data_IF_137832375845
#
_entry.id   IF_137832375845
#
_cell.length_a   1.000
_cell.length_b   1.000
_cell.length_c   1.000
_cell.angle_alpha   90.00
_cell.angle_beta   90.00
_cell.angle_gamma   90.00
#
_symmetry.space_group_name_H-M   'P 1'
#
loop_
_entity.id
_entity.type
_entity.pdbx_description
1 polymer ?
#
# COMPACT_ATOMS: atom_id res chain seq x y z
N UNK A 1 -23.91 -24.48 8.95
CA UNK A 1 -25.05 -24.76 9.90
C UNK A 1 -24.16 -26.28 10.41
N UNK A 2 -24.10 -26.37 11.98
CA UNK A 2 -23.75 -27.23 12.51
C UNK A 2 -25.04 -28.18 13.37
N UNK A 3 -24.32 -29.42 12.77
CA UNK A 3 -25.45 -30.60 13.35
C UNK A 3 -24.32 -31.65 14.29
N UNK A 4 -25.06 -32.55 15.00
CA UNK A 4 -24.10 -33.14 15.98
C UNK A 4 -23.30 -33.92 15.40
N UNK A 5 -24.16 -35.04 14.48
CA UNK A 5 -23.71 -35.92 14.11
C UNK A 5 -22.92 -35.90 12.77
N UNK A 6 -22.95 -34.64 11.67
CA UNK A 6 -22.15 -34.83 10.42
C UNK A 6 -21.41 -33.71 10.64
N UNK A 7 -21.10 -32.84 11.99
CA UNK A 7 -20.53 -31.58 12.03
C UNK A 7 -20.78 -29.94 11.25
N UNK A 8 -20.24 -29.28 10.61
CA UNK A 8 -20.35 -27.96 10.17
C UNK A 8 -20.76 -28.69 8.50
N UNK A 9 -22.41 -28.44 8.19
CA UNK A 9 -23.01 -28.51 6.94
C UNK A 9 -21.88 -28.12 5.79
N UNK A 10 -21.82 -28.60 4.08
CA UNK A 10 -21.22 -28.09 3.42
C UNK A 10 -21.57 -26.80 2.68
N UNK A 11 -22.74 -26.58 3.10
CA UNK A 11 -23.44 -25.38 2.11
C UNK A 11 -24.06 -24.32 3.56
N UNK A 12 -23.48 -23.39 2.42
CA UNK A 12 -24.15 -21.83 3.34
C UNK A 12 -25.37 -21.59 3.41
N UNK A 13 -26.34 -21.68 4.28
CA UNK A 13 -27.89 -21.22 3.69
C UNK A 13 -27.88 -19.81 4.29
N UNK A 14 -28.47 -19.10 2.88
CA UNK A 14 -28.33 -17.62 3.01
C UNK A 14 -29.53 -17.00 4.20
N UNK A 15 -29.54 -15.58 4.62
CA UNK A 15 -30.59 -14.68 5.67
C UNK A 15 -32.34 -15.81 5.00
N UNK A 16 -32.79 -16.35 6.15
CA UNK A 16 -34.10 -17.09 6.25
C UNK A 16 -34.36 -17.32 7.15
N UNK A 17 -35.80 -17.54 7.57
CA UNK A 17 -36.57 -18.44 8.62
C UNK A 17 -36.40 -19.95 8.34
N UNK A 18 -35.51 -20.61 8.61
CA UNK A 18 -34.88 -22.24 8.73
C UNK A 18 -35.78 -23.01 9.95
N UNK A 19 -36.33 -24.05 9.41
CA UNK A 19 -36.59 -25.10 10.32
C UNK A 19 -35.54 -25.55 11.43
N UNK A 20 -35.23 -25.04 12.54
CA UNK A 20 -34.15 -25.69 13.28
C UNK A 20 -34.97 -26.82 14.21
N UNK A 21 -34.28 -27.79 14.16
CA UNK A 21 -34.41 -29.05 14.82
C UNK A 21 -33.83 -28.66 16.22
N UNK A 22 -34.40 -28.47 17.60
CA UNK A 22 -33.71 -28.07 18.69
C UNK A 22 -32.97 -29.49 19.23
N UNK A 23 -32.20 -29.10 19.90
CA UNK A 23 -30.76 -30.55 20.66
C UNK A 23 -30.18 -31.17 19.27
N UNK A 24 -30.47 -30.89 17.97
CA UNK A 24 -29.64 -31.44 17.06
C UNK A 24 -28.59 -31.00 16.05
N UNK A 25 -29.32 -29.44 16.21
CA UNK A 25 -28.68 -28.21 15.41
C UNK A 25 -28.55 -27.22 15.87
N UNK A 26 -27.03 -26.53 15.70
CA UNK A 26 -26.79 -25.51 16.18
C UNK A 26 -26.68 -24.25 15.10
N UNK A 27 -27.43 -23.25 15.23
CA UNK A 27 -27.07 -21.87 14.28
C UNK A 27 -25.57 -21.40 14.83
N UNK A 28 -24.57 -21.27 13.84
CA UNK A 28 -23.51 -20.41 13.97
C UNK A 28 -23.68 -18.84 12.96
N UNK A 29 -23.70 -18.35 13.51
CA UNK A 29 -23.97 -16.68 12.93
C UNK A 29 -22.55 -16.13 12.78
N UNK A 30 -22.30 -15.93 11.41
CA UNK A 30 -21.39 -15.53 10.57
C UNK A 30 -21.46 -14.25 9.91
N UNK A 31 -20.58 -13.06 10.54
CA UNK A 31 -20.53 -11.83 9.76
C UNK A 31 -19.81 -12.09 8.47
N UNK A 32 -20.69 -11.43 7.26
CA UNK A 32 -20.20 -11.15 5.81
C UNK A 32 -20.66 -9.91 5.75
N UNK A 33 -20.47 -9.06 6.13
CA UNK A 33 -20.33 -7.32 6.17
C UNK A 33 -19.00 -7.66 5.86
N UNK A 34 -18.83 -6.26 5.18
CA UNK A 34 -17.16 -5.53 4.70
C UNK A 34 -16.87 -5.11 6.07
N UNK A 35 -15.74 -5.25 6.74
CA UNK A 35 -14.89 -4.94 7.43
C UNK A 35 -13.71 -4.17 7.34
N UNK A 36 -13.40 -3.10 7.44
CA UNK A 36 -12.29 -2.37 7.10
C UNK A 36 -11.24 -2.49 8.51
N UNK A 37 -10.07 -2.98 7.62
CA UNK A 37 -9.26 -3.38 8.88
C UNK A 37 -7.55 -2.35 8.21
N UNK A 38 -6.26 -1.90 9.10
CA UNK A 38 -5.73 -1.53 8.82
C UNK A 38 -4.61 -2.49 9.37
N UNK A 39 -3.59 -2.36 8.40
CA UNK A 39 -2.26 -3.41 8.30
C UNK A 39 -0.95 -2.71 8.42
N UNK A 40 -0.04 -2.79 8.77
CA UNK A 40 1.28 -1.71 9.21
C UNK A 40 2.71 -2.55 9.01
N UNK A 41 3.58 -2.47 8.40
CA UNK A 41 4.42 -3.16 8.40
C UNK A 41 5.69 -2.40 8.21
N UNK A 42 7.10 -2.13 8.58
CA UNK A 42 8.42 -1.64 8.65
C UNK A 42 9.15 -2.87 8.21
N UNK A 43 9.38 -2.50 6.70
CA UNK A 43 10.12 -3.01 5.95
C UNK A 43 11.51 -2.36 5.35
N UNK A 44 12.40 -2.94 4.63
CA UNK A 44 13.63 -2.35 4.21
C UNK A 44 12.95 -2.29 2.24
N UNK A 45 13.27 -1.54 1.73
CA UNK A 45 13.09 -1.20 0.73
C UNK A 45 14.36 -1.58 -0.62
N UNK A 46 14.44 -1.21 -1.69
CA UNK A 46 15.50 -1.98 -2.49
C UNK A 46 16.88 -1.49 -2.07
N UNK A 47 16.87 -0.46 -2.16
CA UNK A 47 17.92 0.44 -1.92
C UNK A 47 18.30 0.70 0.21
N UNK A 48 17.64 -0.51 0.58
CA UNK A 48 18.02 -0.73 2.01
C UNK A 48 17.75 -0.10 3.17
N UNK A 49 16.40 1.44 2.60
CA UNK A 49 15.90 2.18 3.30
C UNK A 49 14.59 1.73 3.98
N UNK A 50 14.66 2.11 5.38
CA UNK A 50 13.24 1.62 6.38
C UNK A 50 12.33 2.41 5.82
N UNK A 51 11.14 1.94 5.78
CA UNK A 51 9.84 2.01 5.16
C UNK A 51 8.85 1.67 5.99
N UNK A 52 8.27 2.50 6.70
CA UNK A 52 6.35 1.74 7.58
C UNK A 52 5.77 2.18 6.59
N UNK A 53 5.06 1.26 6.52
CA UNK A 53 3.67 1.49 5.51
C UNK A 53 2.71 0.58 6.11
N UNK A 54 1.92 1.48 6.35
CA UNK A 54 0.26 1.23 6.41
C UNK A 54 -0.76 1.19 5.79
N UNK A 55 -1.62 -0.09 5.20
CA UNK A 55 -2.47 -0.68 3.81
C UNK A 55 -3.77 -0.45 5.16
N UNK A 56 -4.83 0.18 4.45
CA UNK A 56 -6.16 -0.34 5.16
C UNK A 56 -7.23 -1.24 3.68
N UNK A 57 -7.88 -2.39 4.63
CA UNK A 57 -7.96 -3.21 3.48
C UNK A 57 -9.39 -3.57 3.91
N UNK A 58 -10.37 -3.41 2.84
CA UNK A 58 -11.73 -3.85 3.12
C UNK A 58 -12.22 -4.93 2.56
N UNK A 59 -12.34 -5.97 3.41
CA UNK A 59 -12.85 -7.18 3.24
C UNK A 59 -14.02 -7.89 4.05
N UNK A 60 -14.55 -9.24 3.20
CA UNK A 60 -15.63 -10.04 3.48
C UNK A 60 -15.45 -11.41 2.99
N UNK A 61 -15.74 -12.08 3.76
CA UNK A 61 -16.16 -13.82 3.88
C UNK A 61 -16.69 -14.17 2.36
N UNK A 62 -15.95 -15.23 1.50
CA UNK A 62 -17.07 -15.59 0.57
C UNK A 62 -18.27 -16.40 1.23
N UNK A 63 -19.24 -16.45 0.83
CA UNK A 63 -20.48 -16.36 1.22
C UNK A 63 -20.96 -18.01 0.79
N UNK A 64 -19.95 -18.50 -0.10
CA UNK A 64 -20.34 -19.65 -1.13
C UNK A 64 -19.38 -21.14 -0.36
N UNK A 65 -18.51 -20.23 0.59
CA UNK A 65 -17.57 -21.21 1.27
C UNK A 65 -17.36 -21.02 2.45
N UNK A 66 -18.45 -20.12 2.96
CA UNK A 66 -18.05 -19.84 4.76
C UNK A 66 -18.08 -21.29 5.48
N UNK A 67 -18.64 -22.61 5.16
CA UNK A 67 -18.19 -23.79 5.89
C UNK A 67 -17.28 -24.05 5.83
N UNK A 68 -16.17 -23.77 4.78
CA UNK A 68 -14.56 -24.02 4.65
C UNK A 68 -13.96 -22.55 5.72
N UNK A 69 -14.50 -21.68 5.40
CA UNK A 69 -13.98 -20.76 6.08
C UNK A 69 -13.70 -21.10 7.55
N UNK A 70 -14.77 -20.78 8.04
CA UNK A 70 -15.31 -21.30 9.57
C UNK A 70 -14.52 -23.07 9.90
N UNK A 71 -14.79 -23.66 9.35
CA UNK A 71 -13.63 -24.86 10.01
C UNK A 71 -11.78 -25.33 9.73
N UNK A 72 -11.68 -24.50 8.80
CA UNK A 72 -9.96 -23.80 8.70
C UNK A 72 -9.38 -22.72 9.22
N UNK A 73 -10.04 -21.56 9.41
CA UNK A 73 -9.58 -20.49 10.15
C UNK A 73 -10.36 -19.87 11.07
N UNK A 74 -12.03 -20.45 11.47
CA UNK A 74 -12.59 -20.13 12.48
C UNK A 74 -13.11 -19.21 12.45
N UNK A 75 -13.69 -17.94 13.74
CA UNK A 75 -14.53 -16.41 13.55
C UNK A 75 -13.26 -15.33 13.39
N UNK A 76 -12.66 -15.65 13.67
CA UNK A 76 -11.24 -14.81 13.54
C UNK A 76 -10.36 -15.03 12.28
N UNK A 77 -10.90 -15.22 11.24
CA UNK A 77 -10.00 -15.27 10.17
C UNK A 77 -9.42 -14.34 9.15
N UNK A 78 -10.11 -13.30 9.79
CA UNK A 78 -9.58 -11.78 8.94
C UNK A 78 -8.18 -10.83 10.23
N UNK A 79 -9.01 -11.79 11.19
CA UNK A 79 -7.31 -10.96 12.62
C UNK A 79 -6.56 -12.06 12.18
N UNK A 80 -6.11 -12.75 11.94
CA UNK A 80 -5.00 -14.31 11.94
C UNK A 80 -4.52 -13.98 10.29
N UNK A 81 -5.38 -14.26 9.23
CA UNK A 81 -5.38 -14.32 7.74
C UNK A 81 -4.63 -12.51 7.49
N UNK A 82 -5.30 -12.11 7.79
CA UNK A 82 -5.05 -10.48 6.72
C UNK A 82 -3.98 -10.53 7.09
N UNK A 83 -3.30 -9.98 8.40
CA UNK A 83 -1.81 -9.38 8.64
C UNK A 83 -0.55 -10.29 8.11
N UNK A 84 -1.06 -11.47 8.43
CA UNK A 84 0.12 -12.60 7.75
C UNK A 84 0.11 -12.47 6.08
N UNK A 85 -0.74 -12.26 5.24
CA UNK A 85 -0.53 -12.56 3.76
C UNK A 85 -0.62 -10.95 3.48
N UNK A 86 -0.66 -9.75 4.50
CA UNK A 86 -0.60 -8.38 4.13
C UNK A 86 1.21 -7.99 4.22
N UNK A 87 1.62 -8.44 5.17
CA UNK A 87 2.72 -8.36 5.09
C UNK A 87 3.92 -9.38 4.68
N UNK A 88 3.41 -10.52 4.44
CA UNK A 88 4.05 -10.93 3.27
C UNK A 88 4.21 -10.34 2.09
N UNK A 89 3.25 -9.61 1.59
CA UNK A 89 2.98 -9.24 -0.12
C UNK A 89 3.41 -7.83 0.26
N UNK A 90 3.56 -7.13 1.17
CA UNK A 90 4.14 -5.94 2.18
C UNK A 90 5.60 -5.89 1.16
N UNK A 91 6.22 -7.06 2.68
CA UNK A 91 7.61 -7.29 2.47
C UNK A 91 8.16 -7.41 0.99
N UNK A 92 7.61 -8.10 0.09
CA UNK A 92 7.83 -8.69 -0.97
C UNK A 92 7.97 -7.61 -2.23
N UNK A 93 7.02 -6.36 -2.23
CA UNK A 93 6.70 -5.57 -3.18
C UNK A 93 7.56 -4.94 -2.74
N UNK A 94 7.34 -4.02 -1.41
CA UNK A 94 8.38 -2.99 -1.31
C UNK A 94 9.95 -3.22 -1.06
N UNK A 95 10.43 -4.12 -1.57
CA UNK A 95 12.32 -4.97 -1.32
C UNK A 95 11.96 -4.86 -3.03
N UNK A 96 11.53 -4.88 -3.94
CA UNK A 96 11.62 -4.44 -5.03
C UNK A 96 11.94 -3.02 -5.54
N UNK A 97 11.12 -1.88 -4.93
CA UNK A 97 10.97 -0.75 -5.03
C UNK A 97 12.49 0.14 -4.30
N UNK A 98 12.72 1.65 -4.91
CA UNK A 98 13.84 2.63 -4.11
C UNK A 98 12.34 3.04 -3.47
N UNK A 99 13.08 3.90 -2.21
CA UNK A 99 12.67 4.79 -1.26
C UNK A 99 11.96 5.78 -2.47
N UNK A 100 12.58 6.50 -3.25
CA UNK A 100 11.84 7.49 -4.27
C UNK A 100 10.63 7.08 -5.08
N UNK A 101 10.59 5.64 -5.71
CA UNK A 101 9.58 5.05 -6.60
C UNK A 101 8.69 5.23 -6.02
N UNK A 102 8.54 4.74 -4.47
CA UNK A 102 7.62 4.34 -3.61
C UNK A 102 6.98 5.38 -3.15
N UNK A 103 7.28 7.09 -3.52
CA UNK A 103 6.57 8.31 -3.69
C UNK A 103 5.85 9.06 -4.87
N UNK A 104 7.18 8.30 -5.77
CA UNK A 104 6.78 9.15 -7.22
C UNK A 104 5.50 8.11 -8.26
N UNK A 105 6.16 6.95 -7.72
CA UNK A 105 5.27 5.67 -8.75
C UNK A 105 3.83 5.04 -7.62
N UNK A 106 3.70 5.18 -6.77
CA UNK A 106 2.61 4.88 -5.57
C UNK A 106 1.76 4.67 -6.45
N UNK A 107 0.70 4.86 -7.28
CA UNK A 107 -0.64 4.53 -7.97
C UNK A 107 0.59 2.59 -8.99
N UNK A 108 1.49 2.42 -8.79
CA UNK A 108 1.60 1.38 -9.84
C UNK A 108 1.86 0.80 -8.73
N UNK A 109 2.54 0.96 -7.25
CA UNK A 109 3.01 0.32 -6.38
C UNK A 109 1.57 -0.15 -5.69
N UNK A 110 0.37 0.60 -5.78
CA UNK A 110 -0.54 0.46 -5.18
C UNK A 110 -1.41 -0.73 -5.83
N UNK A 111 -1.41 -0.58 -7.10
CA UNK A 111 -1.81 -1.73 -8.27
C UNK A 111 -1.26 -3.05 -7.48
N UNK A 112 -0.03 -3.10 -7.73
CA UNK A 112 0.86 -4.14 -7.63
C UNK A 112 0.21 -5.16 -5.93
N UNK A 113 0.09 -4.38 -5.12
CA UNK A 113 0.57 -4.57 -3.57
C UNK A 113 -1.35 -5.29 -3.77
N UNK A 114 -2.78 -4.48 -4.21
CA UNK A 114 -4.17 -5.10 -4.40
C UNK A 114 -3.86 -6.52 -5.41
N UNK A 115 -3.31 -6.33 -6.66
CA UNK A 115 -3.25 -7.94 -7.25
C UNK A 115 -2.82 -8.71 -6.39
N UNK A 116 -1.55 -9.03 -5.94
CA UNK A 116 -1.17 -9.71 -5.03
C UNK A 116 -1.51 -9.98 -4.22
N UNK A 117 -2.31 -9.64 -3.08
CA UNK A 117 -2.91 -9.47 -1.97
C UNK A 117 -4.33 -10.02 -2.15
N UNK A 118 -4.85 -9.59 -3.55
CA UNK A 118 -6.09 -10.67 -4.15
C UNK A 118 -5.98 -11.70 -4.19
N UNK A 119 -4.54 -12.55 -4.73
CA UNK A 119 -4.48 -13.58 -5.53
C UNK A 119 -4.03 -14.33 -4.45
N UNK A 120 -3.80 -13.68 -3.32
CA UNK A 120 -3.31 -14.64 -1.62
C UNK A 120 -4.69 -14.61 -1.44
N UNK A 121 -5.53 -13.11 -0.78
CA UNK A 121 -7.16 -13.60 -0.11
C UNK A 121 -7.96 -14.85 -0.68
N UNK A 122 -7.51 -15.13 -2.50
CA UNK A 122 -8.69 -15.49 -3.06
C UNK A 122 -8.25 -17.22 -2.75
N UNK A 123 -7.14 -17.47 -1.97
CA UNK A 123 -6.43 -18.98 -1.52
C UNK A 123 -7.40 -19.26 -0.40
N UNK A 124 -8.05 -18.57 0.46
CA UNK A 124 -8.79 -17.95 1.92
C UNK A 124 -9.86 -18.08 1.38
N UNK A 125 -10.19 -18.14 0.46
CA UNK A 125 -11.69 -17.71 0.21
C UNK A 125 -12.45 -16.56 0.76
N UNK A 126 -11.41 -15.20 0.93
CA UNK A 126 -11.84 -13.80 1.78
C UNK A 126 -11.46 -12.99 0.37
N UNK A 127 -12.71 -12.13 0.23
CA UNK A 127 -12.85 -11.11 -1.17
C UNK A 127 -12.46 -9.62 -0.32
N UNK A 128 -11.67 -9.15 -1.15
CA UNK A 128 -11.29 -7.77 -0.97
C UNK A 128 -12.17 -6.89 -2.14
N UNK A 129 -12.67 -5.99 -1.29
CA UNK A 129 -13.50 -5.27 -1.88
C UNK A 129 -12.63 -3.66 -2.43
N UNK A 130 -11.87 -3.13 -1.25
CA UNK A 130 -10.53 -2.37 -1.16
C UNK A 130 -9.48 -2.39 -0.65
N UNK A 131 -8.38 -1.97 -1.34
CA UNK A 131 -7.35 -2.12 -0.92
C UNK A 131 -6.52 -0.79 -0.48
N UNK A 132 -6.04 0.16 -0.17
CA UNK A 132 -5.31 1.06 -0.15
C UNK A 132 -4.20 1.36 0.72
N UNK A 133 -3.35 2.20 0.21
CA UNK A 133 -2.30 2.92 1.09
C UNK A 133 -2.68 4.17 2.16
N UNK A 134 -2.74 4.25 3.05
CA UNK A 134 -3.39 4.90 4.20
C UNK A 134 -1.75 5.90 4.61
N UNK A 135 -1.12 5.19 4.89
CA UNK A 135 0.13 6.09 5.70
C UNK A 135 1.63 5.49 4.97
N UNK A 136 2.70 6.06 4.61
CA UNK A 136 3.31 5.93 4.09
C UNK A 136 4.66 6.84 4.61
N UNK A 137 5.50 6.25 5.55
CA UNK A 137 6.14 6.89 6.28
C UNK A 137 8.04 6.65 5.95
N UNK A 138 9.39 6.90 5.73
CA UNK A 138 10.48 7.10 5.48
C UNK A 138 11.05 7.22 7.06
N UNK A 139 12.29 6.31 7.40
CA UNK A 139 13.22 6.71 8.12
C UNK A 139 14.05 8.27 8.50
N UNK A 140 13.93 9.05 9.23
CA UNK A 140 13.88 10.29 9.02
C UNK A 140 15.21 10.49 8.55
N UNK A 141 16.11 10.21 8.40
CA UNK A 141 17.74 10.54 7.70
C UNK A 141 17.29 10.36 6.17
N UNK A 142 16.49 9.91 5.97
CA UNK A 142 15.93 9.60 4.11
C UNK A 142 14.99 11.28 4.16
N UNK A 143 13.98 11.84 5.09
CA UNK A 143 13.73 12.68 4.63
C UNK A 143 14.27 13.72 4.99
N UNK A 144 15.03 13.94 5.55
CA UNK A 144 16.29 15.24 5.81
C UNK A 144 17.15 15.34 4.40
N UNK A 145 17.91 13.91 3.95
CA UNK A 145 18.29 14.33 3.11
C UNK A 145 17.93 13.89 1.19
N UNK A 146 16.80 14.29 1.56
CA UNK A 146 15.67 14.27 0.41
C UNK A 146 15.06 15.88 0.31
N UNK A 147 14.55 16.43 1.28
CA UNK A 147 14.73 18.05 1.61
C UNK A 147 15.80 18.57 1.37
N UNK A 148 17.25 18.08 1.94
CA UNK A 148 18.29 19.19 1.85
C UNK A 148 18.19 18.99 0.16
N UNK A 149 18.44 17.74 -0.52
CA UNK A 149 18.55 17.80 -1.98
C UNK A 149 17.51 18.50 -2.93
N UNK A 150 16.46 18.89 -2.24
CA UNK A 150 15.48 20.04 -2.95
C UNK A 150 15.68 21.23 -2.67
N UNK A 151 16.32 21.45 -1.36
CA UNK A 151 16.60 23.15 -1.46
C UNK A 151 17.94 23.07 -2.01
N UNK A 152 18.63 22.42 -1.95
CA UNK A 152 20.18 22.66 -2.97
C UNK A 152 19.35 22.45 -4.39
N UNK A 153 18.77 22.13 -4.67
CA UNK A 153 18.57 21.86 -6.42
C UNK A 153 17.65 22.98 -6.50
N UNK A 154 16.42 23.84 -5.87
CA UNK A 154 16.02 24.90 -6.26
C UNK A 154 17.15 26.33 -5.75
N UNK A 155 17.77 26.08 -5.03
CA UNK A 155 18.86 27.13 -4.61
C UNK A 155 19.73 27.06 -6.51
N UNK A 156 20.27 25.99 -6.80
CA UNK A 156 21.28 25.81 -7.93
C UNK A 156 20.14 26.21 -8.87
N UNK A 157 18.94 26.12 -9.01
CA UNK A 157 17.88 26.83 -10.00
C UNK A 157 17.74 28.37 -9.97
N UNK A 158 17.61 29.29 -8.62
CA UNK A 158 18.22 30.42 -8.43
C UNK A 158 19.05 31.18 -9.19
N UNK A 159 20.46 30.58 -8.54
CA UNK A 159 21.53 30.95 -8.96
C UNK A 159 21.80 30.98 -10.89
N UNK A 160 21.18 29.87 -11.58
CA UNK A 160 21.04 30.31 -12.60
C UNK A 160 20.30 31.07 -13.36
N UNK A 161 19.06 30.81 -12.50
CA UNK A 161 18.34 32.51 -13.45
C UNK A 161 18.86 33.94 -12.46
N UNK A 162 19.33 33.88 -11.60
CA UNK A 162 20.26 35.43 -11.18
C UNK A 162 21.36 35.76 -12.19
N UNK A 163 22.27 34.78 -12.84
CA UNK A 163 23.11 34.86 -13.46
C UNK A 163 22.79 34.98 -15.28
N UNK A 164 21.70 34.00 -15.64
CA UNK A 164 20.75 34.33 -16.89
C UNK A 164 20.38 36.10 -16.98
N UNK A 165 19.77 36.60 -15.84
CA UNK A 165 19.32 37.76 -16.04
C UNK A 165 20.09 39.18 -15.78
N UNK A 166 21.72 38.72 -15.37
CA UNK A 166 22.59 39.43 -15.05
C UNK A 166 23.39 39.78 -16.55
N UNK A 167 23.11 38.85 -17.35
CA UNK A 167 24.30 38.32 -18.83
C UNK A 167 23.62 39.79 -19.66
N UNK A 168 22.32 39.92 -19.97
CA UNK A 168 21.36 40.67 -21.22
C UNK A 168 22.38 42.36 -20.41
N UNK A 169 22.50 42.86 -19.54
CA UNK A 169 22.72 43.91 -19.75
C UNK A 169 24.31 44.01 -19.10
N UNK A 170 25.49 43.35 -19.45
CA UNK A 170 26.54 43.52 -19.65
C UNK A 170 27.13 43.91 -20.77
N UNK A 171 26.39 43.28 -21.75
CA UNK A 171 26.73 43.20 -23.32
C UNK A 171 26.47 44.47 -23.81
N UNK A 172 25.80 44.90 -23.28
CA UNK A 172 25.51 46.67 -23.56
C UNK A 172 26.45 47.78 -23.31
N UNK A 173 27.30 46.89 -22.57
CA UNK A 173 28.47 48.63 -21.61
C UNK A 173 29.61 47.93 -21.83
N UNK A 174 29.91 47.87 -23.04
CA UNK A 174 31.55 47.40 -23.90
C UNK A 174 31.57 48.82 -24.48
N UNK A 175 32.67 50.02 -23.91
CA UNK A 175 32.90 50.48 -24.68
C UNK A 175 33.94 50.32 -25.83
N UNK A 176 33.79 51.02 -27.08
CA UNK A 176 35.05 50.96 -27.82
C UNK A 176 36.23 51.93 -27.69
N UNK A 177 37.12 50.45 -26.88
CA UNK A 177 38.39 50.98 -26.87
C UNK A 177 39.31 50.81 -27.71
N UNK A 178 39.24 51.61 -28.91
CA UNK A 178 40.89 52.25 -29.17
C UNK A 178 41.52 51.37 -29.77
N UNK A 179 41.59 51.26 -31.25
CA UNK A 179 43.17 50.62 -32.14
C UNK A 179 43.82 51.52 -31.99
N UNK A 180 45.00 51.83 -31.33
CA UNK A 180 45.70 52.40 -31.82
C UNK A 180 46.85 51.90 -32.43
N UNK A 181 46.70 51.94 -33.92
CA UNK A 181 47.93 51.46 -35.02
C UNK A 181 49.33 52.36 -35.01
N UNK A 182 49.92 51.74 -34.42
CA UNK A 182 51.37 52.13 -34.32
C UNK A 182 52.31 51.36 -35.52
N UNK A 183 52.25 52.18 -36.74
CA UNK A 183 53.81 52.80 -37.77
C UNK A 183 53.14 53.38 -38.92
#
# INVERSE_FOLDING_TARGET
MFDRFAGVKPDASPEGTHFLVPWLQRAILYDCRIKPRNISTTTGSKDLQMVSITLRVMSRPDVTHLARIYQTLGLDYDERVLPSIGNEVLKSIVAQFDAAELITQREVVSSRIREDLLARAGEFNIKLEDVSITHLTFGQEFTTAVEAKQIAQQDAERAKFVVEKASPALIFLLPERGILTIS
#
